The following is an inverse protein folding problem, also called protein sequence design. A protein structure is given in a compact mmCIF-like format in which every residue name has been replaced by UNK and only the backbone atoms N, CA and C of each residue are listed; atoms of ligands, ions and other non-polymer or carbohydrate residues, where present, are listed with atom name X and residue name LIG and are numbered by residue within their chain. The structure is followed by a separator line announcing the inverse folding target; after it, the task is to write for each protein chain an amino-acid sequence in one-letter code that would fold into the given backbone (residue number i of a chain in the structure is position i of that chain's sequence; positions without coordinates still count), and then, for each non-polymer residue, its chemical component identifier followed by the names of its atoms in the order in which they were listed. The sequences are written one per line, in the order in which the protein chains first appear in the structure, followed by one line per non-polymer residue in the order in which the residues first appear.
data_IF_318808050956
#
_entry.id   IF_318808050956
#
_cell.length_a   1.000
_cell.length_b   1.000
_cell.length_c   1.000
_cell.angle_alpha   90.00
_cell.angle_beta   90.00
_cell.angle_gamma   90.00
#
_symmetry.space_group_name_H-M   'P 1'
#
loop_
_entity.id
_entity.type
_entity.pdbx_description
1 polymer ?
#
# COMPACT_ATOMS: atom_id res chain seq x y z
N UNK A 1 31.22 22.67 59.05
CA UNK A 1 30.47 21.55 59.08
C UNK A 1 30.06 21.45 57.64
N UNK A 2 30.88 20.70 56.31
CA UNK A 2 31.00 19.38 56.07
C UNK A 2 30.20 19.34 55.00
N UNK A 3 29.68 18.57 53.73
CA UNK A 3 31.04 18.25 52.91
C UNK A 3 30.63 17.73 51.60
N UNK A 4 31.41 17.76 50.68
CA UNK A 4 31.36 17.64 49.34
C UNK A 4 30.52 16.40 48.85
N UNK A 5 29.89 16.24 47.85
CA UNK A 5 29.86 15.44 46.83
C UNK A 5 29.65 15.43 45.09
N UNK A 6 30.20 14.81 44.42
CA UNK A 6 30.62 15.55 43.42
C UNK A 6 30.46 13.52 42.01
N UNK A 7 29.85 14.21 41.32
CA UNK A 7 29.93 12.83 39.76
C UNK A 7 28.14 12.56 40.03
N UNK A 8 28.34 11.76 38.35
CA UNK A 8 28.92 12.13 37.37
C UNK A 8 28.06 12.63 36.37
N UNK A 9 28.58 13.09 35.09
CA UNK A 9 27.88 12.81 34.04
C UNK A 9 27.93 11.74 33.61
N UNK A 10 26.39 11.01 33.17
CA UNK A 10 26.39 9.79 32.12
C UNK A 10 26.18 9.85 30.85
N UNK A 11 26.94 10.15 29.91
CA UNK A 11 26.60 10.15 28.04
C UNK A 11 26.75 8.46 28.00
N UNK A 12 25.03 8.72 27.39
CA UNK A 12 24.80 7.44 27.14
C UNK A 12 24.81 7.59 25.40
N UNK A 13 26.30 7.02 25.23
CA UNK A 13 26.23 6.81 23.74
C UNK A 13 25.26 5.28 23.53
N UNK A 14 23.85 5.33 22.63
CA UNK A 14 23.07 4.84 22.23
C UNK A 14 23.37 4.40 20.57
N UNK A 15 24.33 3.23 20.33
CA UNK A 15 24.10 2.80 18.78
C UNK A 15 23.60 2.75 17.94
N UNK A 16 22.35 3.30 17.45
CA UNK A 16 21.24 2.58 16.65
C UNK A 16 21.58 1.94 15.57
N UNK A 17 21.15 0.72 16.28
CA UNK A 17 21.05 -0.82 15.04
C UNK A 17 20.13 -0.30 13.77
N UNK A 18 20.70 -0.22 12.68
CA UNK A 18 19.39 0.01 11.78
C UNK A 18 19.27 -1.41 11.45
N UNK A 19 17.64 -1.33 11.77
CA UNK A 19 16.85 -2.58 11.37
C UNK A 19 16.70 -2.55 10.01
N UNK A 20 17.28 -2.76 9.22
CA UNK A 20 16.28 -2.69 7.62
C UNK A 20 15.78 -3.48 7.64
N UNK A 21 14.67 -3.43 7.50
CA UNK A 21 13.23 -4.07 7.50
C UNK A 21 12.91 -3.58 6.16
N UNK A 22 13.77 -5.26 5.52
CA UNK A 22 13.26 -5.50 3.71
C UNK A 22 11.61 -5.74 3.77
N UNK A 23 11.34 -4.77 3.47
CA UNK A 23 9.54 -5.32 3.35
C UNK A 23 9.31 -5.96 2.15
N UNK A 24 8.91 -7.81 2.47
CA UNK A 24 8.27 -8.18 1.32
C UNK A 24 8.04 -7.45 0.11
N UNK A 25 8.27 -7.69 -1.30
CA UNK A 25 7.47 -6.94 -2.26
C UNK A 25 6.75 -8.12 -2.74
N UNK A 26 5.87 -8.44 -2.12
CA UNK A 26 4.21 -8.75 -2.55
C UNK A 26 4.38 -8.53 -3.93
N UNK A 27 4.34 -9.66 -4.81
CA UNK A 27 4.24 -9.76 -5.79
C UNK A 27 2.72 -9.93 -6.40
N UNK A 28 1.89 -8.97 -7.00
CA UNK A 28 0.47 -9.22 -7.04
C UNK A 28 0.59 -9.55 -8.35
N UNK A 29 -0.96 -10.43 -8.61
CA UNK A 29 -1.30 -11.12 -9.48
C UNK A 29 -1.11 -10.31 -11.07
N UNK A 30 -0.96 -10.80 -12.08
CA UNK A 30 -1.26 -9.93 -13.69
C UNK A 30 0.49 -9.38 -13.82
N UNK A 31 0.94 -9.30 -12.80
CA UNK A 31 2.58 -8.48 -13.09
C UNK A 31 3.10 -8.64 -14.60
N UNK A 32 2.73 -9.90 -15.12
CA UNK A 32 3.23 -10.02 -16.88
C UNK A 32 2.64 -8.46 -17.50
N UNK A 33 1.36 -7.85 -16.88
CA UNK A 33 1.05 -6.97 -18.12
C UNK A 33 1.88 -5.86 -17.60
N UNK A 34 1.82 -5.61 -16.20
CA UNK A 34 2.84 -4.54 -15.84
C UNK A 34 3.65 -3.44 -16.93
N UNK A 35 4.17 -4.05 -17.89
CA UNK A 35 5.17 -3.57 -19.24
C UNK A 35 3.74 -2.83 -20.22
N UNK A 36 2.25 -2.99 -19.68
CA UNK A 36 1.57 -1.99 -20.47
C UNK A 36 0.88 -0.64 -19.59
N UNK A 37 1.67 -1.19 -18.48
CA UNK A 37 0.23 0.00 -17.42
C UNK A 37 1.35 1.40 -17.87
N UNK A 38 1.11 2.87 -17.94
CA UNK A 38 2.02 3.61 -17.68
C UNK A 38 1.85 4.16 -16.28
N UNK A 39 1.13 3.94 -15.62
CA UNK A 39 1.14 4.46 -13.94
C UNK A 39 1.47 3.32 -13.11
N UNK A 40 2.37 3.19 -12.11
CA UNK A 40 2.67 2.34 -11.12
C UNK A 40 1.71 1.79 -10.20
N UNK A 41 1.86 0.83 -9.77
CA UNK A 41 1.07 0.25 -8.22
C UNK A 41 0.82 1.09 -7.58
N UNK A 42 2.13 1.39 -6.70
CA UNK A 42 2.20 2.62 -5.52
C UNK A 42 1.18 3.87 -6.11
N UNK A 43 1.58 4.24 -7.28
CA UNK A 43 0.56 5.63 -7.46
C UNK A 43 -1.05 4.66 -7.64
N UNK A 44 -1.55 4.23 -8.57
CA UNK A 44 -2.46 3.23 -8.16
C UNK A 44 -2.94 3.25 -6.76
N UNK A 45 -2.39 2.18 -5.89
CA UNK A 45 -2.55 2.42 -4.27
C UNK A 45 -2.90 3.53 -3.73
N UNK A 46 -2.35 4.89 -4.15
CA UNK A 46 -2.56 5.94 -3.51
C UNK A 46 -3.56 6.46 -4.26
N UNK A 47 -3.73 6.54 -4.99
CA UNK A 47 -5.67 6.69 -5.69
C UNK A 47 -6.28 6.20 -5.02
N UNK A 48 -6.63 4.62 -5.01
CA UNK A 48 -7.34 3.42 -4.27
C UNK A 48 -7.76 4.28 -2.76
N UNK A 49 -6.44 4.00 -2.22
CA UNK A 49 -6.72 4.33 -0.97
C UNK A 49 -7.39 6.04 -0.64
N UNK A 50 -7.42 7.01 -1.22
CA UNK A 50 -7.93 8.22 -1.44
C UNK A 50 -9.01 8.31 -1.96
N UNK A 51 -9.57 7.35 -2.97
CA UNK A 51 -10.84 6.71 -3.02
C UNK A 51 -11.52 6.21 -1.88
N UNK A 52 -11.01 5.22 -1.09
CA UNK A 52 -11.58 4.38 -0.17
C UNK A 52 -10.12 3.86 0.98
N UNK A 53 -10.53 4.88 2.13
CA UNK A 53 -9.72 4.72 3.26
C UNK A 53 -9.66 3.52 3.70
N UNK A 54 -8.64 2.47 3.75
CA UNK A 54 -8.31 1.31 4.89
C UNK A 54 -7.11 0.96 4.33
N UNK A 55 -7.21 -0.65 4.49
CA UNK A 55 -5.96 -1.47 4.86
C UNK A 55 -6.33 -2.10 3.41
N UNK A 56 -5.15 -2.06 2.26
CA UNK A 56 -5.53 -2.80 1.57
C UNK A 56 -5.10 -4.30 1.64
N UNK A 57 -5.88 -5.05 1.29
CA UNK A 57 -5.68 -6.59 1.67
C UNK A 57 -5.64 -7.66 0.55
N UNK A 58 -6.05 -6.95 -0.61
CA UNK A 58 -5.39 -7.95 -1.98
C UNK A 58 -5.07 -6.57 -3.17
N UNK A 59 -4.30 -7.09 -3.95
CA UNK A 59 -3.95 -6.21 -5.43
C UNK A 59 -3.57 -6.79 -6.90
N UNK A 60 -4.30 -6.67 -7.68
CA UNK A 60 -3.92 -7.08 -9.19
C UNK A 60 -3.74 -6.29 -10.01
N UNK A 61 -3.16 -6.98 -11.03
CA UNK A 61 -3.45 -5.75 -12.62
C UNK A 61 -3.83 -7.16 -13.73
N UNK A 62 -4.91 -6.54 -13.85
CA UNK A 62 -6.28 -6.90 -14.70
C UNK A 62 -6.34 -6.38 -16.12
N UNK A 63 -6.49 -7.49 -17.05
CA UNK A 63 -7.40 -7.11 -18.37
C UNK A 63 -8.57 -7.38 -18.19
N UNK A 64 -9.29 -6.37 -17.88
CA UNK A 64 -10.83 -6.01 -17.92
C UNK A 64 -11.44 -5.04 -18.59
N UNK A 65 -12.53 -5.34 -19.26
CA UNK A 65 -13.13 -4.17 -19.63
C UNK A 65 -13.58 -3.11 -19.08
N UNK A 66 -13.35 -2.02 -19.79
CA UNK A 66 -13.49 -0.60 -19.44
C UNK A 66 -12.31 0.45 -19.02
N UNK A 67 -12.02 1.61 -19.29
CA UNK A 67 -11.21 2.65 -19.32
C UNK A 67 -10.42 2.31 -20.75
N UNK A 68 -9.12 1.68 -20.26
CA UNK A 68 -8.29 1.40 -21.68
C UNK A 68 -7.79 -0.26 -21.54
N UNK A 69 -8.61 -1.08 -20.98
CA UNK A 69 -8.87 -2.16 -20.99
C UNK A 69 -7.32 -2.86 -19.86
N UNK A 70 -6.94 -2.48 -18.60
CA UNK A 70 -6.00 -2.40 -17.97
C UNK A 70 -6.64 -2.06 -16.85
N UNK A 71 -6.31 -2.57 -15.90
CA UNK A 71 -7.20 -2.57 -14.20
C UNK A 71 -6.06 -2.56 -13.01
N UNK A 72 -5.70 -2.12 -12.50
CA UNK A 72 -4.63 -2.23 -10.87
C UNK A 72 -6.56 -2.52 -10.00
N UNK A 73 -6.42 -3.36 -9.98
CA UNK A 73 -7.69 -3.81 -8.28
C UNK A 73 -7.17 -3.75 -7.47
N UNK A 74 -7.80 -3.34 -6.29
CA UNK A 74 -7.54 -3.36 -4.77
C UNK A 74 -8.49 -3.61 -3.65
N UNK A 75 -8.33 -4.88 -3.06
CA UNK A 75 -9.57 -5.20 -2.16
C UNK A 75 -8.91 -4.52 -0.92
N UNK A 76 -9.64 -3.16 -0.42
CA UNK A 76 -9.51 -2.29 1.11
C UNK A 76 -10.56 -2.72 1.57
N UNK A 77 -9.81 -3.11 3.26
CA UNK A 77 -10.77 -3.44 4.03
C UNK A 77 -10.74 -2.15 4.86
N UNK A 78 -11.89 -1.57 5.19
CA UNK A 78 -12.47 -0.75 6.38
C UNK A 78 -13.67 -1.66 7.37
N UNK A 79 -12.47 -1.88 8.96
CA UNK A 79 -13.64 -2.89 9.31
C UNK A 79 -13.83 -4.57 8.79
N UNK A 80 -15.07 -4.41 8.81
CA UNK A 80 -15.80 -5.35 8.71
C UNK A 80 -16.14 -5.50 7.08
N UNK A 81 -16.06 -4.76 6.38
CA UNK A 81 -16.72 -4.13 5.04
C UNK A 81 -14.93 -4.37 3.89
N UNK A 82 -15.52 -5.06 2.79
CA UNK A 82 -14.30 -4.66 2.05
C UNK A 82 -14.92 -3.95 0.65
N UNK A 83 -14.16 -3.31 0.28
CA UNK A 83 -14.76 -2.36 -0.92
C UNK A 83 -13.74 -2.68 -2.23
N UNK A 84 -13.86 -3.17 -3.41
CA UNK A 84 -13.03 -2.77 -4.62
C UNK A 84 -12.92 -1.83 -4.51
N UNK A 85 -11.57 -1.25 -5.30
CA UNK A 85 -11.59 0.02 -6.14
C UNK A 85 -10.19 -0.36 -7.14
N UNK A 86 -11.11 -0.16 -8.47
CA UNK A 86 -10.46 -0.44 -10.01
C UNK A 86 -9.92 0.76 -10.17
N UNK A 87 -8.67 0.84 -10.77
CA UNK A 87 -7.64 2.48 -11.31
C UNK A 87 -7.55 1.60 -12.60
N UNK A 88 -7.81 2.51 -13.28
CA UNK A 88 -7.02 2.27 -14.56
C UNK A 88 -5.54 2.21 -14.74
N UNK A 89 -4.85 1.35 -15.51
CA UNK A 89 -3.46 1.02 -14.90
C UNK A 89 -2.36 1.99 -16.07
N UNK A 90 -3.74 2.68 -16.89
CA UNK A 90 -2.48 3.74 -17.93
C UNK A 90 -2.71 5.21 -17.74
N UNK A 91 -4.65 5.71 -16.98
CA UNK A 91 -4.86 7.02 -16.81
C UNK A 91 -4.95 7.40 -15.53
N UNK A 92 -4.51 6.47 -14.69
CA UNK A 92 -5.27 6.25 -13.19
C UNK A 92 -6.21 6.88 -12.33
N UNK A 93 -7.54 7.10 -13.84
CA UNK A 93 -9.03 7.03 -13.55
C UNK A 93 -9.68 5.83 -12.40
N UNK A 94 -10.70 6.28 -11.91
CA UNK A 94 -11.46 5.08 -11.00
C UNK A 94 -12.08 4.70 -12.01
N UNK A 95 -12.10 3.52 -11.63
CA UNK A 95 -12.83 2.95 -13.09
C UNK A 95 -14.61 1.74 -11.97
N UNK A 96 -13.71 1.43 -10.75
CA UNK A 96 -14.70 1.05 -9.81
C UNK A 96 -14.69 1.38 -8.37
N UNK A 97 -15.63 1.38 -7.24
CA UNK A 97 -15.56 1.80 -6.07
C UNK A 97 -16.86 1.18 -5.64
N UNK A 98 -16.70 0.06 -5.37
CA UNK A 98 -18.03 -0.57 -4.67
C UNK A 98 -17.80 -1.69 -3.82
N UNK A 99 -19.08 -2.41 -2.79
CA UNK A 99 -18.48 -3.30 -2.33
C UNK A 99 -17.79 -4.88 -2.75
N UNK A 100 -16.97 -4.96 -2.59
CA UNK A 100 -16.75 -6.36 -2.92
C UNK A 100 -17.89 -7.71 -3.11
N UNK A 101 -17.56 -7.90 -4.25
CA UNK A 101 -18.54 -8.98 -4.52
C UNK A 101 -19.07 -10.46 -4.52
N UNK A 102 -20.48 -11.22 -4.11
CA UNK A 102 -20.14 -12.59 -3.89
C UNK A 102 -18.99 -13.33 -4.87
N UNK A 103 -18.44 -12.76 -5.38
CA UNK A 103 -17.22 -13.83 -6.31
C UNK A 103 -16.10 -13.09 -6.80
N UNK A 104 -15.84 -12.93 -5.47
CA UNK A 104 -14.30 -11.99 -5.50
C UNK A 104 -13.48 -12.99 -6.77
N UNK A 105 -12.85 -12.39 -7.22
CA UNK A 105 -11.51 -12.69 -8.67
C UNK A 105 -10.74 -13.48 -8.26
#
# INVERSE_FOLDING_TARGET
MSTKCLRPRAVFAITALAITFAAPALAYTGQKYRSQAKIDINEARAIALKAHPGRITDEELELERGGSGLRYSFDIKNGSHIQEVGVDAKSGKILENDREGPNPD
#
